data_IF_695484819277
#
_entry.id   IF_695484819277
#
_cell.length_a   1.000
_cell.length_b   1.000
_cell.length_c   1.000
_cell.angle_alpha   90.00
_cell.angle_beta   90.00
_cell.angle_gamma   90.00
#
_symmetry.space_group_name_H-M   'P 1'
#
loop_
_entity.id
_entity.type
_entity.pdbx_description
1 polymer ?
#
# COMPACT_ATOMS: atom_id res chain seq x y z
N UNK A 1 66.04 14.82 53.73
CA UNK A 1 65.56 16.01 54.38
C UNK A 1 64.41 16.13 53.42
N UNK A 2 64.13 16.26 51.71
CA UNK A 2 63.14 16.46 51.19
C UNK A 2 61.62 15.54 51.50
N UNK A 3 62.01 14.31 51.42
CA UNK A 3 60.93 13.25 51.81
C UNK A 3 60.14 13.90 53.35
N UNK A 4 61.13 14.44 54.03
CA UNK A 4 60.62 14.95 55.52
C UNK A 4 59.76 15.77 55.66
N UNK A 5 60.05 17.01 54.25
CA UNK A 5 59.20 18.03 54.02
C UNK A 5 58.19 18.09 53.38
N UNK A 6 58.17 17.08 52.38
CA UNK A 6 56.85 16.81 51.73
C UNK A 6 55.77 16.13 52.37
N UNK A 7 56.39 15.06 53.46
CA UNK A 7 55.26 14.64 54.28
C UNK A 7 54.80 15.30 54.90
N UNK A 8 55.58 16.55 55.69
CA UNK A 8 55.14 17.61 56.71
C UNK A 8 53.76 18.34 55.88
N UNK A 9 54.11 19.19 54.75
CA UNK A 9 53.60 19.55 54.02
C UNK A 9 51.95 18.97 53.45
N UNK A 10 52.24 18.04 52.99
CA UNK A 10 51.03 17.13 52.94
C UNK A 10 49.95 16.21 53.81
N UNK A 11 50.50 16.06 54.65
CA UNK A 11 50.14 16.06 56.39
C UNK A 11 49.35 17.09 57.16
N UNK A 12 50.21 18.28 56.71
CA UNK A 12 49.58 19.56 57.74
C UNK A 12 48.35 20.28 56.27
N UNK A 13 48.39 20.16 55.16
CA UNK A 13 47.22 20.66 53.76
C UNK A 13 46.37 19.54 53.70
N UNK A 14 46.28 17.89 54.23
CA UNK A 14 45.10 17.37 54.20
C UNK A 14 44.64 17.81 56.07
N UNK A 15 45.37 17.53 57.00
CA UNK A 15 44.95 18.13 58.34
C UNK A 15 43.95 19.15 58.03
N UNK A 16 44.68 20.31 57.39
CA UNK A 16 43.97 21.99 57.50
C UNK A 16 42.57 21.66 56.71
N UNK A 17 42.73 20.71 55.23
CA UNK A 17 41.08 20.79 54.47
C UNK A 17 40.32 19.47 55.34
N UNK A 18 41.01 18.69 55.69
CA UNK A 18 39.65 17.69 56.97
C UNK A 18 39.24 18.59 58.13
N UNK A 19 40.01 19.62 58.71
CA UNK A 19 39.66 20.78 59.66
C UNK A 19 38.30 21.22 58.86
N UNK A 20 38.66 21.74 58.27
CA UNK A 20 37.65 22.64 57.40
C UNK A 20 36.21 22.25 56.92
N UNK A 21 36.53 20.91 56.23
CA UNK A 21 35.29 20.11 55.50
C UNK A 21 34.75 19.58 56.97
N UNK A 22 35.14 19.17 58.33
CA UNK A 22 34.71 18.52 59.38
C UNK A 22 33.88 19.90 59.94
N UNK A 23 34.47 21.05 59.85
CA UNK A 23 33.66 22.33 60.24
C UNK A 23 32.52 22.83 59.94
N UNK A 24 32.84 22.62 58.73
CA UNK A 24 31.77 23.06 56.96
C UNK A 24 30.73 22.08 57.62
N UNK A 25 30.78 20.69 57.94
CA UNK A 25 30.23 19.61 57.89
C UNK A 25 29.50 19.47 59.23
N UNK A 26 29.74 20.39 60.30
CA UNK A 26 29.70 20.24 61.48
C UNK A 26 28.98 21.77 61.80
N UNK A 27 28.74 22.59 61.04
CA UNK A 27 27.86 24.03 61.17
C UNK A 27 27.10 23.55 60.21
N UNK A 28 26.73 22.86 59.08
CA UNK A 28 25.72 21.96 58.57
C UNK A 28 25.20 21.44 59.31
N UNK A 29 25.74 20.45 59.28
CA UNK A 29 24.65 19.45 60.77
C UNK A 29 24.51 20.17 61.40
N UNK A 30 24.66 21.20 62.01
CA UNK A 30 24.42 22.08 63.25
C UNK A 30 22.71 22.60 63.15
N UNK A 31 22.86 23.04 61.63
CA UNK A 31 21.91 23.94 61.24
C UNK A 31 20.91 22.76 61.00
N UNK A 32 20.91 22.01 60.47
CA UNK A 32 20.26 20.68 60.09
C UNK A 32 19.47 20.25 61.55
N UNK A 33 20.13 19.80 62.63
CA UNK A 33 19.73 19.41 63.92
C UNK A 33 19.38 20.34 64.28
N UNK A 34 19.16 21.53 64.25
CA UNK A 34 18.60 22.58 65.09
C UNK A 34 17.05 22.96 64.02
N UNK A 35 17.07 22.36 62.67
CA UNK A 35 15.82 22.76 62.19
C UNK A 35 15.24 21.58 62.18
N UNK A 36 15.59 21.25 62.61
CA UNK A 36 14.84 19.44 62.82
C UNK A 36 14.82 19.21 64.58
N UNK A 37 15.19 20.05 65.34
CA UNK A 37 15.14 20.06 67.14
C UNK A 37 14.02 21.62 66.92
N UNK A 38 13.70 22.36 65.97
CA UNK A 38 12.84 22.93 66.14
C UNK A 38 11.43 22.71 65.47
N UNK A 39 11.53 21.64 64.32
CA UNK A 39 10.29 21.09 63.82
C UNK A 39 10.13 20.08 64.99
N UNK A 40 10.61 19.39 65.78
CA UNK A 40 10.50 18.29 66.22
C UNK A 40 9.92 18.86 67.71
N UNK A 41 10.44 20.11 68.16
CA UNK A 41 9.77 21.23 69.44
C UNK A 41 8.13 21.19 69.10
N UNK A 42 8.28 21.74 67.67
CA UNK A 42 7.11 22.27 67.62
C UNK A 42 5.82 21.27 67.11
N UNK A 43 6.14 20.01 66.83
CA UNK A 43 5.77 19.25 66.94
C UNK A 43 5.38 17.93 68.08
N UNK A 44 6.33 18.24 69.36
CA UNK A 44 5.82 17.78 70.42
C UNK A 44 5.15 18.11 71.67
N UNK A 45 4.93 19.72 71.80
CA UNK A 45 4.42 20.55 71.81
C UNK A 45 2.39 20.24 71.23
N UNK A 46 2.19 19.61 69.65
CA UNK A 46 1.09 19.55 68.98
C UNK A 46 0.96 18.19 69.77
N UNK A 47 1.61 17.23 70.28
CA UNK A 47 1.27 16.08 70.53
C UNK A 47 0.46 15.88 72.65
N UNK A 48 1.13 17.57 73.21
CA UNK A 48 0.53 17.62 74.65
C UNK A 48 -0.71 18.54 74.45
N UNK A 49 -1.02 18.85 73.66
CA UNK A 49 -2.88 19.77 73.74
C UNK A 49 -3.04 21.27 74.31
N UNK A 50 -1.64 21.65 74.48
CA UNK A 50 -1.94 22.66 74.61
C UNK A 50 -1.46 23.64 73.36
N UNK A 51 -3.02 24.60 73.36
CA UNK A 51 -3.21 25.89 72.86
C UNK A 51 -2.50 26.90 72.40
N UNK A 52 -1.23 26.71 71.13
CA UNK A 52 -0.26 27.40 71.44
C UNK A 52 -1.09 29.16 71.08
N UNK A 53 -1.82 30.39 71.61
CA UNK A 53 -2.37 31.23 71.95
C UNK A 53 -3.38 31.49 70.37
N UNK A 54 -4.21 30.28 70.36
CA UNK A 54 -5.25 30.40 69.59
C UNK A 54 -4.61 29.83 68.29
N UNK A 55 -3.82 29.60 67.72
CA UNK A 55 -3.20 29.86 65.89
C UNK A 55 -3.09 28.16 65.70
N UNK A 56 -3.60 27.59 64.86
CA UNK A 56 -3.39 26.69 64.29
C UNK A 56 -1.61 26.87 63.23
N UNK A 57 -1.12 25.81 63.64
CA UNK A 57 0.30 25.78 62.52
C UNK A 57 -0.54 26.08 60.87
N UNK A 58 -0.14 26.90 60.29
CA UNK A 58 -0.44 27.48 59.12
C UNK A 58 0.94 26.92 57.90
N UNK A 59 0.45 26.51 56.86
CA UNK A 59 1.72 26.50 55.61
C UNK A 59 2.72 27.58 55.70
N UNK A 60 2.24 28.68 56.29
CA UNK A 60 3.52 29.88 56.12
C UNK A 60 4.42 29.35 57.22
N UNK A 61 4.30 28.38 58.49
CA UNK A 61 4.83 27.94 59.69
C UNK A 61 5.97 26.69 59.04
N UNK A 62 5.74 26.52 57.95
CA UNK A 62 6.82 25.21 57.22
C UNK A 62 7.56 25.71 56.20
N UNK A 63 7.76 26.84 55.76
CA UNK A 63 8.40 27.09 54.63
C UNK A 63 8.69 26.60 53.47
N UNK A 64 7.37 25.74 52.59
CA UNK A 64 7.50 25.02 51.70
C UNK A 64 7.51 26.14 50.41
N UNK A 65 8.49 25.50 49.24
CA UNK A 65 8.86 26.04 47.87
C UNK A 65 7.90 26.24 47.07
N UNK A 66 6.57 25.64 47.32
CA UNK A 66 5.53 25.53 46.74
C UNK A 66 4.65 26.60 46.83
N UNK A 67 3.94 26.80 45.63
CA UNK A 67 2.84 27.58 46.52
C UNK A 67 1.30 27.26 46.66
N UNK A 68 0.73 27.55 47.49
CA UNK A 68 -0.25 27.43 48.54
C UNK A 68 -1.24 28.25 48.35
N UNK A 69 -2.90 27.78 47.63
CA UNK A 69 -3.98 28.78 48.06
C UNK A 69 -4.80 28.37 49.35
N UNK A 70 -4.39 29.61 50.45
CA UNK A 70 -5.43 29.16 51.28
C UNK A 70 -6.43 30.45 51.68
N UNK A 71 -7.40 30.32 52.22
CA UNK A 71 -8.97 31.21 52.95
C UNK A 71 -9.97 32.05 52.19
N UNK A 72 -9.63 31.14 50.71
CA UNK A 72 -10.26 32.17 50.11
C UNK A 72 -11.79 31.92 49.83
N UNK A 73 -12.42 32.90 49.28
CA UNK A 73 -13.92 32.95 48.94
C UNK A 73 -14.53 33.07 47.54
N UNK A 74 -14.57 32.33 46.03
CA UNK A 74 -14.92 33.05 45.13
C UNK A 74 -16.78 32.56 44.87
N UNK A 75 -17.34 33.87 44.41
CA UNK A 75 -18.43 34.16 44.05
C UNK A 75 -18.73 33.93 42.44
N UNK A 76 -19.56 33.09 42.19
CA UNK A 76 -19.74 33.18 40.40
C UNK A 76 -20.87 34.20 40.22
N UNK A 77 -20.90 34.93 39.41
CA UNK A 77 -21.50 35.83 38.41
C UNK A 77 -21.88 36.91 39.50
N UNK A 78 -20.86 37.29 40.43
CA UNK A 78 -20.68 39.01 41.22
C UNK A 78 -19.37 39.78 40.73
N UNK A 79 -19.70 41.00 40.27
CA UNK A 79 -20.95 41.38 40.71
C UNK A 79 -22.48 41.37 39.72
N UNK A 80 -22.36 40.76 38.51
CA UNK A 80 -23.02 41.10 37.51
C UNK A 80 -22.74 39.38 36.50
N UNK A 81 -23.40 38.68 36.04
CA UNK A 81 -23.32 37.70 34.93
C UNK A 81 -22.09 38.26 34.40
N UNK A 82 -21.20 36.61 34.02
CA UNK A 82 -20.00 37.06 33.49
C UNK A 82 -19.03 37.34 34.23
N UNK A 83 -19.01 37.60 35.54
CA UNK A 83 -17.95 38.42 36.51
C UNK A 83 -17.88 37.28 37.46
N UNK A 84 -16.26 37.04 38.06
CA UNK A 84 -16.45 36.20 38.87
C UNK A 84 -15.87 37.22 40.08
N UNK A 85 -16.00 36.95 41.35
CA UNK A 85 -15.65 37.92 42.58
C UNK A 85 -14.81 37.06 43.43
N UNK A 86 -13.70 37.68 43.74
CA UNK A 86 -12.96 36.87 45.12
C UNK A 86 -12.41 37.95 46.40
N UNK A 87 -12.94 36.69 47.75
CA UNK A 87 -12.56 37.52 49.04
C UNK A 87 -11.43 36.74 49.59
N UNK A 88 -10.48 37.36 50.51
CA UNK A 88 -9.65 36.26 51.31
C UNK A 88 -8.32 35.44 50.83
N UNK A 89 -8.29 35.85 49.66
CA UNK A 89 -6.95 35.02 48.88
C UNK A 89 -5.98 35.40 49.25
N UNK A 90 -5.48 34.29 49.97
CA UNK A 90 -3.99 34.40 50.51
C UNK A 90 -2.85 33.01 49.77
N UNK A 91 -1.93 34.25 49.32
CA UNK A 91 -0.80 32.99 48.70
C UNK A 91 0.39 32.82 49.39
N UNK A 92 0.85 31.72 49.85
CA UNK A 92 1.65 31.19 50.61
C UNK A 92 2.48 31.10 49.82
N UNK A 93 4.16 31.38 49.90
CA UNK A 93 5.26 31.43 49.03
C UNK A 93 5.91 31.58 49.47
N UNK A 94 7.27 30.90 49.35
CA UNK A 94 9.03 31.25 49.70
C UNK A 94 8.71 31.31 51.71
N UNK A 95 7.95 31.26 52.37
CA UNK A 95 7.58 31.00 53.49
C UNK A 95 6.86 32.53 53.78
N UNK A 96 6.48 33.19 53.18
CA UNK A 96 5.41 34.62 52.87
C UNK A 96 4.64 34.40 52.61
N UNK A 97 3.38 34.69 53.51
CA UNK A 97 1.89 34.84 53.27
C UNK A 97 1.76 36.29 52.67
N UNK A 98 0.97 35.97 51.13
CA UNK A 98 0.69 37.11 50.55
C UNK A 98 -1.12 37.55 50.81
N UNK A 99 -1.32 37.99 51.51
CA UNK A 99 -2.94 38.91 51.48
C UNK A 99 -3.27 39.45 49.76
N UNK A 100 -4.10 38.68 49.30
CA UNK A 100 -4.29 39.38 47.95
C UNK A 100 -5.53 40.55 48.06
N UNK A 101 -5.57 41.65 47.39
CA UNK A 101 -7.06 42.50 47.76
C UNK A 101 -8.22 41.62 46.91
N UNK A 102 -9.27 42.16 47.75
CA UNK A 102 -10.35 41.61 47.17
C UNK A 102 -10.73 42.04 45.93
N UNK A 103 -11.72 41.55 44.98
CA UNK A 103 -11.86 42.07 43.62
C UNK A 103 -12.89 41.12 42.99
N UNK A 104 -13.05 42.02 41.73
CA UNK A 104 -13.83 41.10 40.54
C UNK A 104 -13.60 41.32 39.23
N UNK A 105 -13.47 40.44 38.23
CA UNK A 105 -13.45 40.37 37.12
C UNK A 105 -14.24 40.04 36.30
N UNK A 106 -14.58 40.41 34.58
CA UNK A 106 -15.20 39.91 34.07
C UNK A 106 -14.22 38.90 33.12
N UNK A 107 -12.58 39.30 32.94
CA UNK A 107 -11.53 38.79 32.43
C UNK A 107 -11.68 37.00 32.51
N UNK A 108 -10.90 36.55 31.14
CA UNK A 108 -10.75 35.04 31.88
C UNK A 108 -9.98 34.35 32.62
N UNK A 109 -8.44 35.34 32.77
CA UNK A 109 -7.86 34.74 33.36
C UNK A 109 -7.29 35.16 34.29
N UNK A 110 -7.36 34.72 35.47
CA UNK A 110 -6.46 35.68 36.85
C UNK A 110 -5.54 34.58 37.81
N UNK A 111 -4.48 35.10 37.83
CA UNK A 111 -3.33 35.11 38.32
C UNK A 111 -1.95 36.10 39.02
N UNK A 112 -1.48 35.46 39.47
CA UNK A 112 -0.77 36.13 40.81
C UNK A 112 0.77 36.02 40.63
N UNK A 113 1.23 37.28 39.94
CA UNK A 113 2.65 37.43 39.42
C UNK A 113 3.44 37.89 40.66
N UNK A 114 4.83 37.19 41.19
CA UNK A 114 5.50 37.44 42.13
C UNK A 114 6.17 38.64 42.52
N UNK A 115 7.17 39.14 40.81
CA UNK A 115 7.07 40.01 40.48
C UNK A 115 6.34 41.33 40.37
N UNK A 116 5.23 41.73 40.43
CA UNK A 116 4.16 42.80 40.51
C UNK A 116 4.68 43.15 41.53
N UNK A 117 4.67 44.37 41.30
CA UNK A 117 4.18 45.70 42.40
C UNK A 117 2.96 46.40 42.05
N UNK A 118 1.87 46.42 42.84
CA UNK A 118 2.03 45.92 44.11
C UNK A 118 1.70 44.26 43.99
N UNK A 119 2.56 43.16 45.15
CA UNK A 119 2.43 42.06 44.21
C UNK A 119 1.19 41.27 45.29
N UNK A 120 0.30 42.18 45.92
CA UNK A 120 -1.01 41.86 46.34
C UNK A 120 -2.24 42.38 45.72
N UNK A 121 -1.90 42.22 43.96
CA UNK A 121 -2.88 42.16 43.75
C UNK A 121 -3.55 40.89 42.02
N UNK A 122 -4.27 40.58 42.27
CA UNK A 122 -4.45 39.76 40.86
C UNK A 122 -4.40 40.53 40.15
N UNK A 123 -3.79 39.61 38.91
CA UNK A 123 -3.68 40.21 37.64
C UNK A 123 -4.45 39.11 36.67
N UNK A 124 -5.14 40.38 35.72
CA UNK A 124 -6.37 39.53 34.81
C UNK A 124 -6.47 39.86 33.44
N UNK A 125 -6.47 39.05 32.46
CA UNK A 125 -6.66 39.09 31.00
C UNK A 125 -7.33 38.46 30.30
N UNK A 126 -7.94 38.77 28.98
CA UNK A 126 -8.87 37.55 27.90
C UNK A 126 -7.87 37.05 27.51
N UNK A 127 -6.71 36.95 27.56
CA UNK A 127 -5.25 36.19 26.71
C UNK A 127 -4.43 35.37 27.81
N UNK A 128 -4.05 34.38 27.67
CA UNK A 128 -3.75 33.64 28.68
C UNK A 128 -2.26 34.21 29.25
N UNK A 129 -2.12 34.35 29.98
CA UNK A 129 -0.55 34.74 30.73
C UNK A 129 0.63 33.96 30.34
N UNK A 130 1.79 34.17 30.10
CA UNK A 130 2.81 33.88 30.03
C UNK A 130 4.01 33.62 31.73
N UNK A 131 3.30 32.91 32.57
CA UNK A 131 3.79 32.40 33.44
C UNK A 131 5.53 31.92 34.03
N UNK A 132 6.36 32.62 34.84
CA UNK A 132 7.53 32.27 35.07
C UNK A 132 7.08 31.46 36.50
N UNK A 133 8.06 30.31 36.94
CA UNK A 133 8.60 29.67 37.96
C UNK A 133 7.15 30.33 39.06
N UNK A 134 7.65 31.14 39.65
CA UNK A 134 7.65 32.09 40.76
C UNK A 134 5.93 32.96 41.04
N UNK A 135 5.31 32.52 39.28
CA UNK A 135 3.51 32.92 38.88
C UNK A 135 2.81 31.82 39.37
N UNK A 136 1.13 32.38 39.59
CA UNK A 136 0.48 31.35 39.94
C UNK A 136 -0.64 31.52 39.02
N UNK A 137 -1.30 30.72 38.06
CA UNK A 137 -2.57 30.58 37.86
C UNK A 137 -3.48 30.16 38.71
N UNK A 138 -4.26 31.16 38.92
CA UNK A 138 -5.12 30.97 40.26
C UNK A 138 -6.20 30.57 39.91
N UNK A 139 -6.89 31.02 38.95
CA UNK A 139 -8.06 30.40 38.29
C UNK A 139 -8.30 31.20 36.97
N UNK A 140 -9.81 30.88 36.20
CA UNK A 140 -10.18 31.29 35.11
C UNK A 140 -11.55 31.37 35.43
N UNK A 141 -12.11 32.58 34.96
CA UNK A 141 -13.59 32.81 35.00
C UNK A 141 -13.60 32.38 33.62
N UNK A 142 -15.03 30.97 33.36
CA UNK A 142 -15.44 30.87 32.07
C UNK A 142 -17.49 31.18 32.15
N UNK A 143 -17.54 32.53 31.61
CA UNK A 143 -18.88 33.32 31.33
C UNK A 143 -19.35 33.20 32.85
N UNK A 144 -18.72 33.39 33.97
CA UNK A 144 -18.87 33.56 35.58
C UNK A 144 -18.69 32.81 35.86
N UNK A 145 -18.32 31.39 35.74
CA UNK A 145 -18.00 30.12 36.92
C UNK A 145 -16.58 30.22 37.23
N UNK A 146 -15.94 30.40 37.82
CA UNK A 146 -14.86 30.61 38.66
C UNK A 146 -14.31 28.98 38.68
N UNK A 147 -13.10 28.61 38.03
CA UNK A 147 -12.84 27.38 37.88
C UNK A 147 -10.81 27.95 38.47
N UNK A 148 -10.95 27.21 39.54
CA UNK A 148 -9.62 26.56 40.40
C UNK A 148 -8.32 26.08 39.43
N UNK A 149 -7.39 26.35 39.43
CA UNK A 149 -6.60 25.80 38.86
C UNK A 149 -5.82 25.15 39.64
N UNK A 150 -5.29 25.42 41.21
CA UNK A 150 -4.51 24.74 42.15
C UNK A 150 -5.58 24.23 43.21
N UNK A 151 -5.66 22.67 42.35
CA UNK A 151 -6.66 21.66 43.91
C UNK A 151 -5.66 20.94 44.50
N UNK A 152 -5.07 21.15 46.06
CA UNK A 152 -4.24 20.60 46.68
C UNK A 152 -4.35 19.17 46.49
N UNK A 153 -2.52 18.73 46.10
CA UNK A 153 -2.28 17.29 46.25
C UNK A 153 -3.07 16.72 45.14
N UNK A 154 -3.39 17.30 44.29
CA UNK A 154 -3.63 16.09 43.07
C UNK A 154 -3.75 16.60 41.54
N UNK A 155 -3.67 15.75 40.57
CA UNK A 155 -3.68 15.88 39.00
C UNK A 155 -5.01 16.87 38.94
N UNK A 156 -4.68 17.61 38.15
CA UNK A 156 -5.93 18.70 37.60
C UNK A 156 -6.76 17.66 37.13
N UNK A 157 -8.22 17.33 37.62
CA UNK A 157 -9.00 16.41 36.34
C UNK A 157 -9.64 16.99 35.26
N UNK A 158 -9.44 15.75 34.35
CA UNK A 158 -9.72 16.15 33.32
C UNK A 158 -11.06 16.75 32.55
N UNK A 159 -11.50 17.29 33.51
CA UNK A 159 -13.35 18.06 33.45
C UNK A 159 -13.00 19.22 33.42
N UNK A 160 -11.71 19.75 34.56
CA UNK A 160 -11.69 21.44 34.50
C UNK A 160 -10.03 21.58 33.55
N UNK A 161 -10.29 20.60 32.44
CA UNK A 161 -9.19 21.16 31.67
C UNK A 161 -9.73 22.14 30.70
N UNK A 162 -10.02 22.80 30.43
CA UNK A 162 -11.13 23.59 29.19
C UNK A 162 -10.64 23.09 27.74
N UNK A 163 -11.06 22.84 26.49
CA UNK A 163 -11.10 22.97 25.53
C UNK A 163 -9.75 24.14 24.56
N UNK A 164 -8.52 23.64 23.92
CA UNK A 164 -7.49 23.94 23.92
C UNK A 164 -7.05 24.49 24.89
N UNK A 165 -7.23 24.00 26.20
CA UNK A 165 -6.21 24.93 27.11
C UNK A 165 -4.85 23.94 27.40
N UNK A 166 -4.67 22.98 26.45
CA UNK A 166 -3.27 22.25 26.53
C UNK A 166 -2.51 22.43 25.23
N UNK A 167 -1.65 23.38 25.41
CA UNK A 167 -1.27 23.90 23.52
C UNK A 167 0.28 22.88 23.74
N UNK A 168 1.11 23.52 22.64
CA UNK A 168 2.39 22.75 21.90
C UNK A 168 3.32 22.72 23.21
N UNK A 169 3.17 23.68 24.16
CA UNK A 169 3.98 23.74 25.20
C UNK A 169 4.08 23.24 26.85
N UNK A 170 2.68 22.90 26.46
CA UNK A 170 2.60 22.37 27.57
C UNK A 170 2.49 20.54 28.35
N UNK A 171 2.93 19.85 26.96
CA UNK A 171 3.68 18.27 27.21
C UNK A 171 4.58 18.53 26.62
N UNK A 172 5.46 18.03 27.97
CA UNK A 172 6.80 17.22 27.45
C UNK A 172 7.06 15.94 26.43
N UNK A 173 8.13 16.29 25.72
CA UNK A 173 8.20 15.14 24.50
C UNK A 173 7.84 14.06 25.24
N UNK A 174 7.16 13.21 24.35
CA UNK A 174 6.80 11.81 24.94
C UNK A 174 5.86 11.70 26.48
N UNK A 175 5.42 12.82 26.58
CA UNK A 175 4.34 12.48 27.86
C UNK A 175 3.10 11.83 27.56
N UNK A 176 3.01 12.18 26.47
CA UNK A 176 1.90 10.88 25.77
C UNK A 176 2.25 9.73 25.49
N UNK A 177 2.46 8.89 26.14
CA UNK A 177 2.31 7.43 25.65
C UNK A 177 1.45 6.07 25.23
N UNK A 178 1.55 5.10 24.68
CA UNK A 178 0.18 4.12 24.75
C UNK A 178 -0.63 4.39 25.58
N UNK A 179 -0.16 3.68 26.96
CA UNK A 179 -0.53 3.62 28.11
C UNK A 179 -1.99 4.71 28.86
N UNK A 180 -1.74 5.73 28.11
CA UNK A 180 -1.88 7.31 28.06
C UNK A 180 -3.17 7.58 27.05
N UNK A 181 -3.42 6.49 25.89
CA UNK A 181 -4.24 7.06 24.83
C UNK A 181 -5.18 5.63 25.33
N UNK A 182 -6.70 5.50 25.38
CA UNK A 182 -7.52 4.96 25.31
C UNK A 182 -7.56 3.68 23.78
N UNK A 183 -8.11 3.10 23.80
CA UNK A 183 -8.44 2.12 23.03
C UNK A 183 -9.55 2.81 22.23
N UNK A 184 -9.04 3.22 20.61
CA UNK A 184 -9.84 4.14 20.15
C UNK A 184 -9.98 4.97 20.15
N UNK A 185 -9.61 6.06 20.94
CA UNK A 185 -9.36 7.57 21.40
C UNK A 185 -8.66 7.77 20.16
N UNK A 186 -8.29 7.77 19.00
CA UNK A 186 -7.71 7.90 18.14
C UNK A 186 -8.36 7.83 16.78
N UNK A 187 -9.19 8.48 16.59
CA UNK A 187 -10.22 8.42 15.47
C UNK A 187 -9.60 8.98 13.92
N UNK A 188 -10.71 9.29 13.28
CA UNK A 188 -10.64 9.82 11.47
C UNK A 188 -10.29 11.79 11.92
N UNK A 189 -10.85 11.70 12.94
CA UNK A 189 -11.03 13.44 13.49
C UNK A 189 -9.56 13.98 14.10
N UNK A 190 -8.77 13.15 14.57
CA UNK A 190 -7.83 13.35 14.87
C UNK A 190 -6.41 13.24 14.32
N UNK A 191 -6.58 12.02 13.10
CA UNK A 191 -5.76 12.05 12.13
C UNK A 191 -6.05 12.70 11.13
N UNK A 192 -5.37 13.80 10.77
CA UNK A 192 -5.50 14.86 9.95
C UNK A 192 -5.14 14.34 8.27
N UNK A 193 -5.35 14.49 7.20
CA UNK A 193 -4.49 14.02 6.13
C UNK A 193 -3.04 13.86 6.11
N UNK A 194 -2.84 13.03 5.61
CA UNK A 194 -0.81 12.71 5.60
C UNK A 194 -0.78 12.12 6.95
N UNK A 195 -0.92 12.48 8.31
CA UNK A 195 -1.03 11.46 9.53
C UNK A 195 -0.27 10.22 9.72
N UNK A 196 -0.49 9.79 8.36
CA UNK A 196 -0.19 8.32 8.50
C UNK A 196 0.75 8.20 7.16
N UNK A 197 2.53 8.39 7.25
CA UNK A 197 2.75 8.77 6.12
C UNK A 197 3.93 7.37 5.74
N UNK A 198 4.39 6.70 4.86
CA UNK A 198 5.23 5.53 4.53
C UNK A 198 6.14 4.77 6.05
N UNK A 199 6.98 5.85 6.29
CA UNK A 199 7.85 5.34 7.33
C UNK A 199 7.09 5.29 8.46
N UNK A 200 5.46 5.75 8.98
CA UNK A 200 4.52 5.05 9.75
C UNK A 200 3.97 3.72 9.56
N UNK A 201 4.51 3.03 8.59
CA UNK A 201 3.69 1.99 7.82
C UNK A 201 4.94 1.49 8.33
N UNK A 202 5.02 0.11 9.56
CA UNK A 202 5.77 -0.88 9.09
C UNK A 202 5.74 -2.01 8.26
N UNK A 203 7.29 -2.43 7.80
CA UNK A 203 6.79 -3.92 7.27
C UNK A 203 5.36 -4.84 7.87
N UNK A 204 4.61 -5.13 6.79
CA UNK A 204 3.20 -6.14 7.38
C UNK A 204 2.20 -5.52 7.55
N UNK A 205 2.73 -3.73 8.10
CA UNK A 205 1.36 -2.91 8.92
C UNK A 205 0.01 -3.23 7.90
N UNK A 206 0.26 -3.31 6.76
CA UNK A 206 -0.84 -3.23 5.75
C UNK A 206 -0.89 -4.53 4.88
N UNK A 207 -1.85 -5.19 5.53
CA UNK A 207 -2.10 -7.38 5.27
C UNK A 207 -3.39 -7.15 4.42
N UNK A 208 -3.09 -8.36 3.64
CA UNK A 208 -4.17 -8.70 2.89
C UNK A 208 -5.46 -8.58 3.28
N UNK A 209 -5.72 -9.27 4.67
CA UNK A 209 -6.94 -8.69 5.68
C UNK A 209 -7.13 -7.17 6.07
N UNK A 210 -6.47 -6.20 5.97
CA UNK A 210 -7.04 -4.68 6.09
C UNK A 210 -7.45 -4.41 4.95
N UNK A 211 -7.54 -4.73 3.66
CA UNK A 211 -7.88 -4.47 2.48
C UNK A 211 -8.99 -4.47 2.10
N UNK A 212 -9.78 -4.15 2.08
CA UNK A 212 -11.17 -4.60 1.85
C UNK A 212 -11.76 -5.00 0.15
N UNK A 213 -12.32 -5.77 0.19
CA UNK A 213 -12.87 -5.87 -1.51
C UNK A 213 -13.00 -4.79 -2.03
N UNK A 214 -12.26 -4.97 -3.45
CA UNK A 214 -12.24 -3.24 -4.57
C UNK A 214 -11.65 -1.91 -3.60
N UNK A 215 -11.09 -1.98 -2.52
CA UNK A 215 -10.54 -1.10 -2.19
C UNK A 215 -9.16 -0.65 -3.05
N UNK A 216 -8.69 -1.40 -3.58
CA UNK A 216 -7.28 -1.39 -4.82
C UNK A 216 -8.42 -1.25 -6.09
N UNK A 217 -8.38 -0.50 -6.51
CA UNK A 217 -8.96 -0.30 -7.85
C UNK A 217 -8.17 0.34 -9.07
N UNK A 218 -8.65 0.80 -10.38
CA UNK A 218 -7.74 0.98 -11.25
C UNK A 218 -6.67 2.78 -10.75
N UNK A 219 -7.97 3.24 -10.40
CA UNK A 219 -6.91 4.70 -9.95
C UNK A 219 -5.48 4.36 -8.96
N UNK A 220 -5.30 3.67 -8.23
CA UNK A 220 -4.38 2.94 -6.69
C UNK A 220 -3.33 2.30 -8.14
N UNK A 221 -3.93 1.74 -8.94
CA UNK A 221 -2.97 0.48 -10.17
C UNK A 221 -2.09 1.48 -10.59
N UNK A 222 -1.09 2.01 -10.59
CA UNK A 222 -0.55 2.73 -11.63
C UNK A 222 0.31 1.44 -12.79
N UNK A 223 0.07 2.58 -14.24
CA UNK A 223 0.55 1.69 -15.57
C UNK A 223 1.95 1.15 -15.28
N UNK A 224 1.93 -0.19 -15.23
CA UNK A 224 3.30 -1.22 -15.46
C UNK A 224 3.52 -1.18 -13.98
N UNK A 225 2.48 -1.14 -12.95
CA UNK A 225 2.43 -1.68 -11.96
C UNK A 225 2.47 -3.59 -11.35
N UNK A 226 1.26 -3.58 -12.45
CA UNK A 226 1.35 -5.64 -12.33
C UNK A 226 2.04 -5.50 -13.55
N UNK A 227 2.88 -5.88 -13.35
CA UNK A 227 4.35 -7.02 -14.66
C UNK A 227 4.13 -7.93 -14.73
N UNK A 228 4.70 -9.18 -15.44
CA UNK A 228 4.78 -10.17 -15.76
C UNK A 228 5.12 -10.88 -14.45
N UNK A 229 5.72 -10.66 -13.90
CA UNK A 229 6.38 -11.70 -12.73
C UNK A 229 5.39 -11.42 -11.78
N UNK A 230 4.39 -10.09 -11.48
CA UNK A 230 3.34 -10.14 -10.61
C UNK A 230 2.32 -11.33 -10.54
N UNK A 231 1.82 -11.68 -11.76
CA UNK A 231 1.26 -12.60 -12.15
C UNK A 231 1.44 -14.00 -12.17
N UNK A 232 0.77 -14.62 -11.20
CA UNK A 232 1.44 -15.52 -10.57
C UNK A 232 0.68 -16.71 -12.07
N UNK A 233 1.22 -18.42 -12.42
CA UNK A 233 1.17 -19.11 -13.20
C UNK A 233 -0.64 -19.54 -13.78
N UNK A 234 -1.09 -19.62 -14.58
CA UNK A 234 -2.79 -18.92 -14.76
C UNK A 234 -3.30 -18.68 -13.94
N UNK A 235 -2.86 -17.52 -13.17
CA UNK A 235 -3.93 -16.46 -12.21
C UNK A 235 -4.42 -15.44 -13.16
N UNK A 236 -4.85 -15.93 -14.86
CA UNK A 236 -5.28 -15.11 -15.32
C UNK A 236 -6.03 -16.07 -16.37
N UNK A 237 -6.96 -16.85 -15.87
CA UNK A 237 -8.13 -17.56 -17.16
C UNK A 237 -9.39 -17.24 -17.82
N UNK A 238 -10.37 -18.14 -17.89
CA UNK A 238 -10.74 -17.15 -19.31
C UNK A 238 -12.16 -16.66 -18.40
N UNK A 239 -12.00 -16.22 -17.28
CA UNK A 239 -13.58 -15.84 -16.67
C UNK A 239 -12.84 -14.39 -16.11
N UNK A 240 -11.25 -14.23 -16.48
CA UNK A 240 -10.92 -12.33 -16.12
C UNK A 240 -10.46 -12.38 -17.79
N UNK A 241 -10.25 -13.11 -18.74
CA UNK A 241 -10.34 -12.15 -19.99
C UNK A 241 -11.44 -12.24 -20.40
N UNK A 242 -12.48 -11.16 -20.52
CA UNK A 242 -13.67 -10.54 -21.31
C UNK A 242 -13.96 -10.85 -22.74
N UNK A 243 -14.53 -11.14 -23.31
CA UNK A 243 -14.84 -11.83 -24.60
C UNK A 243 -14.84 -10.79 -25.61
N UNK A 244 -13.74 -11.05 -26.41
CA UNK A 244 -13.35 -10.24 -27.82
C UNK A 244 -12.03 -9.03 -27.00
N UNK A 245 -11.27 -9.29 -25.78
CA UNK A 245 -10.63 -8.26 -24.81
C UNK A 245 -9.38 -8.64 -25.81
N UNK A 246 -9.10 -9.78 -26.16
CA UNK A 246 -7.79 -10.24 -27.35
C UNK A 246 -8.42 -9.97 -28.86
N UNK A 247 -7.27 -8.84 -28.75
CA UNK A 247 -7.82 -8.48 -30.43
C UNK A 247 -5.88 -8.89 -31.06
N UNK A 248 -6.22 -8.73 -32.53
CA UNK A 248 -5.28 -8.73 -33.33
C UNK A 248 -4.06 -7.87 -33.00
N UNK A 249 -4.38 -6.68 -32.38
CA UNK A 249 -3.08 -5.88 -32.15
C UNK A 249 -2.36 -6.36 -30.60
N UNK A 250 -2.74 -7.42 -29.81
CA UNK A 250 -2.56 -7.84 -29.09
C UNK A 250 -1.65 -8.92 -29.49
N UNK A 251 -1.68 -10.07 -30.31
CA UNK A 251 -1.27 -11.12 -30.65
C UNK A 251 -0.23 -10.67 -31.70
N UNK A 252 0.85 -11.20 -31.74
CA UNK A 252 2.04 -11.10 -32.18
C UNK A 252 2.23 -11.33 -33.27
N UNK A 253 2.93 -11.37 -34.46
CA UNK A 253 2.65 -12.16 -35.70
C UNK A 253 3.30 -13.19 -35.63
N UNK A 254 3.31 -14.20 -36.06
CA UNK A 254 3.36 -15.76 -35.40
C UNK A 254 3.53 -16.16 -34.35
N UNK A 255 2.81 -15.50 -33.15
CA UNK A 255 2.58 -16.08 -31.36
C UNK A 255 1.95 -17.25 -31.57
N UNK A 256 1.08 -17.46 -32.67
CA UNK A 256 0.26 -18.81 -32.45
C UNK A 256 0.83 -19.59 -33.38
N UNK A 257 1.70 -20.69 -33.04
CA UNK A 257 2.42 -21.64 -33.85
C UNK A 257 1.45 -22.69 -34.10
N UNK A 258 1.71 -24.10 -34.36
CA UNK A 258 0.95 -25.21 -34.63
C UNK A 258 1.01 -26.15 -33.49
N UNK A 259 1.71 -25.75 -32.59
CA UNK A 259 1.94 -26.49 -31.03
C UNK A 259 0.62 -25.95 -30.01
N UNK A 260 0.47 -24.68 -30.41
CA UNK A 260 -0.69 -24.00 -29.40
C UNK A 260 -2.15 -24.43 -29.95
N UNK A 261 -2.16 -24.35 -31.19
CA UNK A 261 -3.69 -25.06 -31.65
C UNK A 261 -3.69 -27.00 -31.43
N UNK A 262 -4.85 -26.72 -30.43
CA UNK A 262 -5.14 -28.42 -30.63
C UNK A 262 -5.16 -29.09 -31.44
N UNK A 263 -5.30 -30.48 -31.72
CA UNK A 263 -5.68 -31.10 -32.62
C UNK A 263 -7.19 -31.12 -32.74
N UNK A 264 -7.64 -30.61 -34.13
CA UNK A 264 -8.99 -30.20 -34.13
C UNK A 264 -9.48 -28.86 -33.98
N UNK A 265 -8.42 -27.99 -33.45
CA UNK A 265 -8.94 -26.66 -33.06
C UNK A 265 -9.41 -25.52 -34.21
N UNK A 266 -9.24 -26.08 -35.26
CA UNK A 266 -9.74 -25.25 -36.58
C UNK A 266 -10.14 -26.58 -37.57
N UNK A 267 -11.66 -26.55 -37.09
CA UNK A 267 -12.52 -27.18 -37.86
C UNK A 267 -12.94 -26.56 -39.27
N UNK A 268 -13.57 -26.84 -40.59
CA UNK A 268 -14.12 -25.99 -41.52
C UNK A 268 -15.07 -25.31 -41.12
N UNK A 269 -15.62 -25.17 -40.49
CA UNK A 269 -16.76 -24.04 -39.75
C UNK A 269 -16.19 -23.07 -38.91
N UNK A 270 -14.84 -22.94 -38.50
CA UNK A 270 -13.91 -21.81 -38.65
C UNK A 270 -13.22 -21.41 -39.27
N UNK A 271 -12.97 -21.27 -40.73
CA UNK A 271 -12.28 -21.77 -41.97
C UNK A 271 -13.33 -20.55 -42.58
N UNK A 272 -13.66 -19.13 -42.96
CA UNK A 272 -14.43 -18.23 -43.66
C UNK A 272 -14.12 -18.98 -45.11
N UNK A 273 -15.37 -18.78 -45.69
CA UNK A 273 -15.05 -19.45 -47.25
C UNK A 273 -14.49 -18.40 -48.01
N UNK A 274 -13.69 -19.29 -48.62
CA UNK A 274 -12.26 -18.11 -49.43
C UNK A 274 -11.52 -18.35 -48.72
N UNK A 275 -11.28 -17.80 -47.24
CA UNK A 275 -10.24 -17.73 -46.54
C UNK A 275 -8.77 -18.56 -47.21
N UNK A 276 -9.01 -19.71 -47.73
CA UNK A 276 -8.01 -20.55 -48.26
C UNK A 276 -7.90 -20.53 -49.57
N UNK A 277 -6.70 -19.46 -50.14
CA UNK A 277 -6.81 -19.27 -51.21
C UNK A 277 -5.49 -20.09 -51.96
N UNK A 278 -4.83 -19.71 -53.76
CA UNK A 278 -3.77 -20.57 -53.96
C UNK A 278 -2.60 -19.68 -53.09
N UNK A 279 -3.05 -18.54 -53.22
CA UNK A 279 -1.82 -17.65 -52.48
C UNK A 279 -1.11 -18.14 -51.15
N UNK A 280 -2.34 -18.45 -49.82
CA UNK A 280 -2.22 -18.83 -48.93
C UNK A 280 -1.60 -20.31 -48.82
N UNK A 281 -1.56 -21.19 -49.87
CA UNK A 281 -1.01 -22.20 -50.01
C UNK A 281 0.19 -22.09 -50.51
N UNK A 282 1.28 -22.89 -50.03
CA UNK A 282 2.58 -22.77 -50.54
C UNK A 282 2.75 -24.00 -51.64
N UNK A 283 3.88 -23.31 -52.64
CA UNK A 283 3.92 -24.16 -53.26
C UNK A 283 4.38 -25.48 -52.99
N UNK A 284 3.78 -26.81 -53.37
CA UNK A 284 4.37 -28.13 -52.94
C UNK A 284 3.68 -28.71 -51.56
N UNK A 285 2.69 -27.72 -50.88
CA UNK A 285 2.14 -27.82 -49.50
C UNK A 285 1.03 -29.12 -49.93
N UNK A 286 0.35 -29.34 -51.08
CA UNK A 286 -0.60 -30.45 -51.14
C UNK A 286 -0.05 -31.04 -52.31
N UNK A 287 0.96 -32.28 -51.31
CA UNK A 287 1.37 -33.55 -52.27
C UNK A 287 0.77 -34.30 -52.34
N UNK A 288 1.10 -35.47 -53.22
CA UNK A 288 -0.10 -37.03 -53.62
C UNK A 288 -0.53 -37.49 -52.51
N UNK A 289 0.28 -37.84 -51.46
CA UNK A 289 0.33 -38.53 -50.32
C UNK A 289 -0.48 -37.32 -49.32
N UNK A 290 -1.43 -36.47 -49.33
CA UNK A 290 -2.30 -35.50 -49.21
C UNK A 290 -3.63 -35.42 -49.48
N UNK A 291 -3.73 -36.10 -50.95
CA UNK A 291 -5.13 -36.01 -51.60
C UNK A 291 -5.23 -37.60 -51.08
N UNK A 292 -6.38 -37.77 -50.39
CA UNK A 292 -7.02 -39.08 -50.81
C UNK A 292 -7.86 -39.75 -51.40
N UNK A 293 -7.55 -40.73 -51.53
CA UNK A 293 -7.89 -41.31 -52.94
C UNK A 293 -9.81 -41.31 -53.02
N UNK A 294 -9.48 -40.71 -54.42
CA UNK A 294 -11.13 -40.22 -55.06
C UNK A 294 -11.29 -38.79 -54.90
N UNK A 295 -10.50 -38.38 -54.26
CA UNK A 295 -10.75 -36.65 -53.70
C UNK A 295 -11.06 -35.75 -54.56
N UNK A 296 -10.28 -35.92 -55.57
CA UNK A 296 -10.52 -34.98 -57.34
C UNK A 296 -11.79 -35.83 -57.90
N UNK A 297 -12.29 -35.16 -57.70
CA UNK A 297 -13.95 -35.42 -58.35
C UNK A 297 -13.71 -34.73 -60.12
N UNK A 298 -14.43 -35.17 -60.83
CA UNK A 298 -14.33 -34.76 -62.34
C UNK A 298 -14.79 -33.24 -62.23
N UNK A 299 -15.87 -32.54 -61.26
CA UNK A 299 -15.93 -31.29 -60.82
C UNK A 299 -14.98 -30.85 -60.95
N UNK A 300 -14.00 -31.32 -59.89
CA UNK A 300 -12.29 -30.58 -59.54
C UNK A 300 -11.27 -30.28 -60.94
N UNK A 301 -11.66 -31.25 -61.85
CA UNK A 301 -11.33 -31.17 -62.75
C UNK A 301 -12.02 -29.88 -64.27
N UNK A 302 -11.11 -28.75 -64.38
CA UNK A 302 -11.36 -28.43 -65.61
C UNK A 302 -11.75 -28.78 -66.54
N UNK A 303 -12.10 -28.83 -68.11
CA UNK A 303 -12.12 -29.34 -69.34
C UNK A 303 -10.57 -28.98 -69.59
N UNK A 304 -9.94 -30.12 -70.30
CA UNK A 304 -8.34 -29.71 -70.34
C UNK A 304 -7.29 -29.37 -69.20
N UNK A 305 -7.84 -29.47 -68.12
CA UNK A 305 -7.10 -29.34 -67.06
C UNK A 305 -6.19 -30.41 -67.25
N UNK A 306 -6.46 -31.88 -67.53
CA UNK A 306 -5.35 -33.15 -68.10
C UNK A 306 -4.91 -32.82 -69.11
N UNK A 307 -3.86 -32.66 -69.15
CA UNK A 307 -2.98 -32.33 -70.52
C UNK A 307 -2.26 -33.97 -70.74
N UNK A 308 -1.49 -33.76 -72.19
CA UNK A 308 -0.74 -34.81 -72.59
C UNK A 308 0.64 -34.59 -71.37
N UNK A 309 1.09 -33.59 -71.58
CA UNK A 309 2.26 -33.66 -70.32
C UNK A 309 2.53 -33.76 -69.36
N UNK A 310 0.78 -33.62 -68.62
CA UNK A 310 0.20 -34.40 -67.15
C UNK A 310 -0.09 -36.22 -67.03
N UNK A 311 0.15 -36.32 -68.19
CA UNK A 311 -0.07 -38.13 -68.27
C UNK A 311 1.47 -38.29 -68.53
N UNK A 312 2.03 -39.23 -67.78
CA UNK A 312 3.58 -40.09 -67.86
C UNK A 312 3.22 -41.12 -68.76
N UNK A 313 4.38 -41.16 -69.86
CA UNK A 313 4.10 -42.37 -71.17
C UNK A 313 3.80 -43.53 -70.38
N UNK A 314 2.70 -44.66 -70.53
CA UNK A 314 2.32 -45.61 -70.22
C UNK A 314 1.64 -45.87 -69.29
N UNK A 315 0.91 -44.64 -68.66
CA UNK A 315 0.14 -44.85 -67.77
C UNK A 315 -1.22 -45.25 -67.46
N UNK A 316 -1.62 -45.17 -69.23
CA UNK A 316 -3.13 -45.15 -69.54
C UNK A 316 -2.98 -46.44 -70.48
N UNK A 317 -3.14 -47.18 -69.61
CA UNK A 317 -3.08 -48.77 -70.34
C UNK A 317 -4.88 -49.78 -70.44
N UNK A 318 -4.70 -51.04 -70.81
CA UNK A 318 -5.59 -51.31 -70.90
C UNK A 318 -6.94 -51.37 -69.46
N UNK A 319 -6.55 -51.00 -68.51
CA UNK A 319 -7.31 -51.10 -66.79
C UNK A 319 -8.08 -49.56 -67.32
N UNK A 320 -7.10 -48.66 -67.89
CA UNK A 320 -7.79 -47.16 -67.61
C UNK A 320 -8.64 -46.83 -68.68
N UNK A 321 -8.18 -47.83 -69.68
CA UNK A 321 -9.38 -47.95 -71.10
C UNK A 321 -10.54 -48.56 -71.13
N UNK A 322 -11.88 -48.36 -70.71
CA UNK A 322 -12.67 -49.61 -70.81
C UNK A 322 -12.83 -49.93 -72.00
N UNK A 323 -13.66 -51.12 -72.44
CA UNK A 323 -13.81 -51.80 -73.66
C UNK A 323 -14.81 -50.97 -74.78
N UNK A 324 -14.39 -50.51 -75.47
CA UNK A 324 -14.73 -49.59 -76.40
C UNK A 324 -14.18 -48.11 -76.68
N UNK A 325 -13.78 -47.41 -75.21
CA UNK A 325 -13.45 -46.08 -75.16
C UNK A 325 -12.77 -45.70 -76.12
N UNK A 326 -11.97 -46.34 -77.02
CA UNK A 326 -11.31 -46.09 -78.38
C UNK A 326 -11.96 -46.28 -79.23
N UNK A 327 -12.81 -44.98 -79.92
CA UNK A 327 -13.95 -45.53 -81.51
C UNK A 327 -12.97 -44.71 -82.57
N UNK A 328 -13.63 -45.29 -83.43
CA UNK A 328 -12.85 -44.89 -84.81
C UNK A 328 -12.68 -43.25 -84.84
N UNK A 329 -13.42 -42.43 -84.15
CA UNK A 329 -13.71 -40.94 -84.06
C UNK A 329 -12.58 -40.22 -83.50
N UNK A 330 -11.96 -40.94 -82.55
CA UNK A 330 -11.32 -41.04 -81.56
C UNK A 330 -9.81 -40.96 -82.14
N UNK A 331 -9.94 -42.26 -83.25
CA UNK A 331 -8.10 -42.42 -83.73
C UNK A 331 -8.03 -41.21 -85.09
N UNK A 332 -7.20 -40.38 -85.00
CA UNK A 332 -6.91 -39.58 -86.22
C UNK A 332 -6.52 -40.13 -87.56
N UNK A 333 -6.17 -39.36 -88.66
CA UNK A 333 -5.78 -40.16 -89.75
C UNK A 333 -4.53 -40.35 -89.69
N UNK A 334 -4.28 -41.59 -89.76
CA UNK A 334 -2.85 -42.32 -89.51
C UNK A 334 -2.63 -42.85 -88.59
N UNK A 335 -3.26 -42.60 -87.14
CA UNK A 335 -2.90 -43.00 -85.91
C UNK A 335 -2.74 -44.35 -85.25
N UNK A 336 -3.04 -45.15 -86.77
CA UNK A 336 -2.48 -46.70 -86.58
C UNK A 336 -1.83 -47.04 -88.21
N UNK A 337 -0.47 -46.68 -87.77
CA UNK A 337 0.51 -47.46 -88.65
C UNK A 337 0.72 -48.64 -88.49
N UNK A 338 1.94 -49.21 -89.45
CA UNK A 338 2.04 -50.59 -89.75
C UNK A 338 2.84 -51.26 -88.11
N UNK A 339 3.39 -50.29 -87.64
CA UNK A 339 3.92 -50.46 -86.06
C UNK A 339 2.85 -51.01 -85.09
N UNK A 340 1.83 -50.44 -85.37
CA UNK A 340 0.85 -50.49 -84.21
C UNK A 340 -0.24 -52.16 -84.22
N UNK A 341 -0.01 -52.83 -85.90
CA UNK A 341 -0.42 -53.86 -85.90
C UNK A 341 0.39 -54.62 -85.92
N UNK A 342 0.63 -55.91 -85.04
CA UNK A 342 1.04 -57.33 -84.77
C UNK A 342 1.19 -58.02 -86.23
N UNK A 343 2.10 -58.75 -86.30
CA UNK A 343 2.10 -59.49 -87.94
C UNK A 343 0.93 -60.56 -87.42
N UNK A 344 0.18 -60.89 -88.65
CA UNK A 344 -1.22 -61.45 -88.19
C UNK A 344 -2.52 -61.23 -87.62
N UNK A 345 -2.41 -59.69 -86.86
CA UNK A 345 -3.40 -59.41 -86.29
C UNK A 345 -5.16 -58.49 -87.34
N UNK A 346 -4.38 -58.61 -88.85
CA UNK A 346 -5.32 -58.66 -89.49
C UNK A 346 -5.98 -59.69 -90.29
N UNK A 347 -6.83 -60.23 -89.95
CA UNK A 347 -6.98 -61.82 -90.73
C UNK A 347 -8.61 -61.33 -91.51
N UNK A 348 -8.95 -62.59 -91.86
CA UNK A 348 -10.23 -62.55 -93.05
C UNK A 348 -11.52 -62.44 -91.94
N UNK A 349 -11.75 -61.87 -90.55
CA UNK A 349 -12.72 -61.40 -89.98
C UNK A 349 -12.70 -60.00 -89.97
N UNK A 350 -11.19 -59.10 -90.26
CA UNK A 350 -11.26 -57.91 -90.71
C UNK A 350 -11.25 -57.51 -92.01
N UNK A 351 -11.06 -58.18 -93.09
CA UNK A 351 -11.01 -57.75 -94.10
C UNK A 351 -12.19 -58.18 -94.98
N UNK A 352 -13.25 -57.08 -95.38
CA UNK A 352 -14.49 -57.45 -96.46
C UNK A 352 -13.21 -57.71 -97.49
N UNK A 353 -14.35 -58.54 -98.04
CA UNK A 353 -14.32 -58.92 -99.82
C UNK A 353 -14.24 -57.28 -100.32
N UNK A 354 -12.93 -57.34 -101.35
CA UNK A 354 -12.74 -56.16 -102.12
C UNK A 354 -12.35 -54.85 -101.49
N UNK A 355 -11.90 -55.06 -99.95
CA UNK A 355 -11.12 -54.53 -99.53
C UNK A 355 -9.51 -53.98 -99.49
N UNK A 356 -9.15 -54.69 -99.88
CA UNK A 356 -7.57 -54.26 -100.71
C UNK A 356 -7.54 -54.21 -101.62
N UNK A 357 -6.89 -53.24 -102.21
CA UNK A 357 -7.46 -53.04 -103.79
C UNK A 357 -6.15 -53.80 -104.42
N UNK A 358 -6.04 -53.93 -105.72
CA UNK A 358 -5.37 -54.71 -106.46
C UNK A 358 -3.68 -54.99 -106.65
N UNK A 359 -3.50 -53.46 -106.58
CA UNK A 359 -2.30 -53.05 -106.39
C UNK A 359 -1.44 -52.76 -105.15
N UNK A 360 -2.38 -53.64 -104.29
CA UNK A 360 -1.38 -53.92 -102.70
C UNK A 360 -1.28 -55.48 -102.35
N UNK A 361 -1.59 -56.29 -103.90
CA UNK A 361 -1.62 -58.23 -103.41
C UNK A 361 0.13 -57.98 -104.01
N UNK A 362 0.63 -58.65 -103.73
CA UNK A 362 2.39 -59.07 -104.09
C UNK A 362 1.37 -60.57 -105.01
N UNK A 363 0.91 -60.59 -106.00
CA UNK A 363 0.19 -61.40 -107.14
C UNK A 363 1.70 -62.37 -107.24
N UNK A 364 2.64 -61.62 -107.66
CA UNK A 364 4.10 -62.35 -108.02
C UNK A 364 4.31 -63.60 -107.80
N UNK A 365 3.99 -64.26 -106.82
CA UNK A 365 4.19 -65.70 -105.94
C UNK A 365 3.38 -67.20 -105.85
N UNK A 366 2.28 -66.84 -106.20
CA UNK A 366 1.85 -67.87 -105.75
C UNK A 366 -0.11 -67.66 -106.73
N UNK A 367 -0.34 -67.51 -107.81
CA UNK A 367 -0.62 -67.94 -109.09
C UNK A 367 -0.33 -70.05 -109.92
N UNK A 368 -0.49 -70.44 -108.84
CA UNK A 368 -0.23 -71.94 -109.70
C UNK A 368 -1.82 -72.17 -109.55
N UNK A 369 -2.26 -72.17 -110.78
CA UNK A 369 -4.20 -72.53 -111.41
C UNK A 369 -4.54 -73.63 -110.21
#
# INVERSE_FOLDING_TARGET
>A
MLKKYIKRIVSGVISDEFASVRETMNQEFASVLHDVTYRMGQLRELGAGVALDGRRIQTSDLNLASHMIDGYTVANNRPSAGSVAWTDINIVYKGNTYTLANGNTNKKYLWWKFSASPNTVLQVSDTKPTLTNDDVLVGINDGGTFTSTMTAGKLTPGGALMDGSIGSGELATGAVITSKIANGAIGSTQMGDGAVTEVKLGAGAVTTAKIGSGAVGSAQIGSGAVTSGKIGANAVGTTEIATNAVTTAQVAPNAITGTEIASGGVTAGKIAANAVTDTTIATGAVTSGKIGTGAVGSTALASGAVTSGKIAGGVVGSTELANGAVTSGKLGSGAVGAGNIANGAVGSAQLGAGSIAEDKLNLATHFLF
#
